data_IF_234476253805
#
_entry.id   IF_234476253805
#
_cell.length_a   1.000
_cell.length_b   1.000
_cell.length_c   1.000
_cell.angle_alpha   90.00
_cell.angle_beta   90.00
_cell.angle_gamma   90.00
#
_symmetry.space_group_name_H-M   'P 1'
#
loop_
_entity.id
_entity.type
_entity.pdbx_description
1 polymer ?
#
# COMPACT_ATOMS: atom_id res chain seq x y z
N UNK A 1 14.88 10.05 1.58
CA UNK A 1 14.14 10.27 2.63
C UNK A 1 12.76 9.24 3.19
N UNK A 2 13.90 7.90 4.03
CA UNK A 2 12.93 7.23 4.55
C UNK A 2 11.76 7.82 5.07
N UNK A 3 11.66 9.17 5.84
CA UNK A 3 10.26 10.18 6.31
C UNK A 3 9.08 9.54 5.29
N UNK A 4 9.58 10.06 4.14
CA UNK A 4 7.98 9.68 3.05
C UNK A 4 7.24 8.57 3.83
N UNK A 5 7.28 7.57 3.41
CA UNK A 5 7.27 6.69 4.03
C UNK A 5 6.30 5.98 5.45
N UNK A 6 6.48 7.10 6.04
CA UNK A 6 5.98 6.91 7.72
C UNK A 6 4.73 7.70 7.64
N UNK A 7 4.37 8.68 6.45
CA UNK A 7 3.24 9.37 6.52
C UNK A 7 2.27 8.65 5.44
N UNK A 8 2.64 7.66 4.84
CA UNK A 8 1.75 6.99 4.01
C UNK A 8 0.74 6.12 4.55
N UNK A 9 -0.73 6.70 4.81
CA UNK A 9 -1.79 5.84 5.26
C UNK A 9 -2.85 5.02 4.07
N UNK A 10 -3.64 3.99 4.85
CA UNK A 10 -4.33 3.21 3.29
C UNK A 10 -5.40 4.18 3.12
N UNK A 11 -5.78 4.52 2.14
CA UNK A 11 -6.67 5.94 1.59
C UNK A 11 -8.34 5.16 2.64
N UNK A 12 -8.46 4.22 2.43
CA UNK A 12 -9.98 3.62 2.91
C UNK A 12 -9.76 3.95 4.56
N UNK A 13 -9.20 2.95 5.18
CA UNK A 13 -8.95 2.59 6.66
C UNK A 13 -8.09 3.58 7.60
N UNK A 14 -7.47 4.82 6.43
CA UNK A 14 -6.49 5.39 7.29
C UNK A 14 -5.62 4.89 8.30
N UNK A 15 -5.06 3.63 8.28
CA UNK A 15 -4.16 3.11 9.35
C UNK A 15 -3.10 2.79 8.43
N UNK A 16 -1.64 2.56 9.17
CA UNK A 16 -0.49 2.20 8.75
C UNK A 16 -0.25 1.68 7.09
N UNK A 17 0.79 1.78 6.40
CA UNK A 17 0.56 0.68 5.87
C UNK A 17 2.22 -0.07 5.57
N UNK A 18 2.08 -1.14 5.60
CA UNK A 18 3.21 -2.09 5.31
C UNK A 18 3.84 -2.29 3.82
N UNK A 19 5.10 -1.68 3.88
CA UNK A 19 5.86 -2.10 2.34
C UNK A 19 6.38 -3.42 2.55
N UNK A 20 5.85 -4.03 1.31
CA UNK A 20 6.38 -5.10 0.59
C UNK A 20 7.44 -4.89 -0.49
N UNK A 21 8.83 -5.04 -0.11
CA UNK A 21 9.67 -4.47 -1.00
C UNK A 21 9.95 -5.78 -2.37
N UNK A 22 9.63 -6.69 -2.00
CA UNK A 22 9.52 -8.33 -3.05
C UNK A 22 8.68 -7.92 -4.17
N UNK A 23 7.17 -7.77 -3.81
CA UNK A 23 6.72 -7.07 -4.59
C UNK A 23 6.29 -5.54 -5.20
N UNK A 24 6.96 -4.51 -4.80
CA UNK A 24 6.82 -3.42 -4.52
C UNK A 24 5.40 -3.26 -4.59
N UNK A 25 4.71 -3.55 -3.21
CA UNK A 25 3.56 -2.84 -2.93
C UNK A 25 3.35 -2.64 -1.63
N UNK A 26 2.63 -1.19 -0.97
CA UNK A 26 2.44 -1.11 0.24
C UNK A 26 0.41 -2.05 0.87
N UNK A 27 0.91 -2.34 1.27
CA UNK A 27 -0.23 -3.67 1.72
C UNK A 27 -0.92 -3.03 3.22
N UNK A 28 -1.96 -2.55 3.28
CA UNK A 28 -3.19 -2.79 4.66
C UNK A 28 -3.77 -3.90 4.71
N UNK A 29 -3.08 -4.67 5.84
CA UNK A 29 -4.14 -5.97 6.63
C UNK A 29 -5.22 -5.27 6.92
N UNK A 30 -5.80 -3.91 7.08
CA UNK A 30 -7.10 -3.68 7.87
C UNK A 30 -8.05 -3.84 6.57
N UNK A 31 -7.53 -3.07 5.41
CA UNK A 31 -8.62 -3.06 4.22
C UNK A 31 -8.63 -4.61 3.07
N UNK A 32 -7.64 -5.55 3.59
CA UNK A 32 -7.28 -6.46 2.87
C UNK A 32 -6.83 -6.47 1.66
N UNK A 33 -5.81 -5.57 1.15
CA UNK A 33 -5.65 -4.80 -0.01
C UNK A 33 -4.32 -4.76 0.01
N UNK A 34 -3.07 -4.86 -1.25
CA UNK A 34 -2.38 -4.32 -1.84
C UNK A 34 -2.56 -3.40 -2.67
N UNK A 35 -1.86 -2.13 -2.65
CA UNK A 35 -1.65 -1.01 -3.24
C UNK A 35 -0.17 -1.20 -4.07
N UNK A 36 0.13 -1.00 -5.62
CA UNK A 36 0.74 -1.21 -6.30
C UNK A 36 1.38 -0.41 -6.33
N UNK A 37 3.21 0.06 -6.21
CA UNK A 37 4.14 1.18 -6.55
C UNK A 37 4.73 1.01 -8.11
N UNK A 38 4.67 1.82 -8.85
CA UNK A 38 4.52 1.56 -10.46
C UNK A 38 5.74 2.76 -10.67
N UNK A 39 6.92 2.93 -11.14
CA UNK A 39 8.04 3.33 -11.31
C UNK A 39 8.52 4.76 -10.14
N UNK A 40 8.35 3.56 -8.73
CA UNK A 40 8.64 4.73 -7.40
C UNK A 40 7.48 5.37 -7.02
N UNK A 41 6.05 5.67 -8.05
CA UNK A 41 5.00 6.27 -7.49
C UNK A 41 3.68 4.79 -7.13
N UNK A 42 3.40 5.02 -5.40
CA UNK A 42 2.31 4.27 -5.11
C UNK A 42 1.04 4.57 -5.83
N UNK A 43 0.44 3.75 -6.20
CA UNK A 43 -0.88 3.65 -7.27
C UNK A 43 -2.16 3.46 -5.68
N UNK A 44 -2.22 4.64 -5.30
CA UNK A 44 -3.41 4.55 -4.45
C UNK A 44 -4.50 4.48 -4.52
N UNK A 45 -5.66 3.72 -5.55
CA UNK A 45 -6.68 3.84 -5.75
C UNK A 45 -7.34 1.78 -5.45
N UNK A 46 -8.16 1.90 -5.13
CA UNK A 46 -8.30 0.65 -4.18
C UNK A 46 -9.42 0.17 -5.86
N UNK A 47 -9.51 0.12 -6.98
CA UNK A 47 -9.97 -0.15 -8.14
C UNK A 47 -8.28 -1.22 -8.89
N UNK A 48 -7.40 -0.36 -8.06
CA UNK A 48 -5.59 -1.14 -8.44
C UNK A 48 -5.37 -1.67 -7.71
N UNK A 49 -5.67 -1.68 -6.60
CA UNK A 49 -5.20 -2.55 -5.13
C UNK A 49 -5.74 -3.87 -5.74
N UNK A 50 -4.88 -4.80 -5.55
CA UNK A 50 -4.58 -6.21 -5.49
C UNK A 50 -5.58 -6.76 -4.10
N UNK A 51 -6.15 -7.73 -4.31
CA UNK A 51 -7.11 -8.61 -2.85
C UNK A 51 -5.74 -9.01 -1.79
N UNK A 52 -5.72 -9.11 -0.45
CA UNK A 52 -4.95 -10.10 -0.34
C UNK A 52 -5.87 -11.18 0.10
N UNK A 53 -5.31 -12.95 -0.37
CA UNK A 53 -5.89 -13.86 -0.46
C UNK A 53 -5.22 -14.65 0.91
N UNK A 54 -6.36 -14.35 2.05
CA UNK A 54 -5.69 -15.28 3.28
C UNK A 54 -4.90 -17.02 2.97
#
# INVERSE_FOLDING_TARGET
>A
DPKLLEILVCPLTKATLEYDAAKQELISRSAKLAYPIRDGIPIMLPEEARPLED
#
